data_IF_360597294776
#
_entry.id   IF_360597294776
#
_cell.length_a   1.000
_cell.length_b   1.000
_cell.length_c   1.000
_cell.angle_alpha   90.00
_cell.angle_beta   90.00
_cell.angle_gamma   90.00
#
_symmetry.space_group_name_H-M   'P 1'
#
loop_
_entity.id
_entity.type
_entity.pdbx_description
1 polymer ?
#
# COMPACT_ATOMS: atom_id res chain seq x y z
N UNK A 1 -39.03 35.95 9.81
CA UNK A 1 -39.61 35.08 10.84
C UNK A 1 -40.25 33.37 10.78
N UNK A 2 -39.63 32.83 10.89
CA UNK A 2 -39.53 31.02 10.61
C UNK A 2 -40.03 30.37 12.23
N UNK A 3 -41.37 30.33 12.22
CA UNK A 3 -42.43 29.56 13.32
C UNK A 3 -41.84 28.06 13.33
N UNK A 4 -40.94 27.54 13.98
CA UNK A 4 -40.98 25.80 14.06
C UNK A 4 -41.96 25.63 14.67
N UNK A 5 -42.53 25.93 14.88
CA UNK A 5 -44.08 25.25 15.59
C UNK A 5 -43.59 23.43 15.77
N UNK A 6 -42.97 22.75 16.48
CA UNK A 6 -43.12 21.04 16.11
C UNK A 6 -43.54 20.82 16.98
N UNK A 7 -45.12 20.22 16.73
CA UNK A 7 -45.53 19.35 17.98
C UNK A 7 -44.85 18.40 18.15
N UNK A 8 -45.06 17.86 19.68
CA UNK A 8 -44.01 16.46 20.20
C UNK A 8 -44.57 15.73 19.55
N UNK A 9 -44.35 14.90 18.94
CA UNK A 9 -44.87 13.57 18.52
C UNK A 9 -44.39 12.73 19.45
N UNK A 10 -44.96 11.66 20.25
CA UNK A 10 -45.04 10.54 21.20
C UNK A 10 -43.71 9.38 20.34
N UNK A 11 -42.44 10.13 20.76
CA UNK A 11 -41.22 9.08 20.55
C UNK A 11 -41.75 7.65 20.16
N UNK A 12 -41.58 7.03 19.01
CA UNK A 12 -42.13 5.56 19.14
C UNK A 12 -40.75 4.85 19.94
N UNK A 13 -40.89 3.50 20.31
CA UNK A 13 -40.34 3.06 21.04
C UNK A 13 -39.12 2.57 20.56
N UNK A 14 -38.76 2.47 19.64
CA UNK A 14 -37.35 2.38 18.88
C UNK A 14 -36.68 3.67 18.90
N UNK A 15 -37.10 4.71 18.83
CA UNK A 15 -36.41 5.99 19.24
C UNK A 15 -36.04 5.90 20.49
N UNK A 16 -36.70 5.90 21.21
CA UNK A 16 -36.10 5.49 22.94
C UNK A 16 -34.88 4.55 22.56
N UNK A 17 -34.89 3.57 21.78
CA UNK A 17 -34.13 2.36 22.13
C UNK A 17 -32.69 3.05 21.52
N UNK A 18 -32.80 3.50 20.27
CA UNK A 18 -31.84 4.11 19.98
C UNK A 18 -31.04 5.39 20.11
N UNK A 19 -31.87 5.98 21.25
CA UNK A 19 -31.27 6.89 22.20
C UNK A 19 -30.22 6.72 23.45
N UNK A 20 -31.21 5.19 23.64
CA UNK A 20 -29.94 4.83 24.76
C UNK A 20 -29.37 3.98 24.26
N UNK A 21 -29.31 3.50 23.02
CA UNK A 21 -28.12 3.14 22.97
C UNK A 21 -27.23 3.86 22.21
N UNK A 22 -26.93 5.39 21.46
CA UNK A 22 -26.42 6.16 21.65
C UNK A 22 -26.04 6.18 23.08
N UNK A 23 -26.32 6.75 24.00
CA UNK A 23 -26.19 7.16 24.92
C UNK A 23 -25.34 6.31 25.50
N UNK A 24 -25.37 4.50 25.37
CA UNK A 24 -24.39 3.47 26.07
C UNK A 24 -23.21 3.96 25.40
N UNK A 25 -23.06 4.15 24.16
CA UNK A 25 -22.13 4.48 23.10
C UNK A 25 -20.81 5.56 23.38
N UNK A 26 -22.00 6.58 23.64
CA UNK A 26 -20.79 7.78 24.23
C UNK A 26 -20.35 7.97 26.31
N UNK A 27 -20.64 6.85 26.38
CA UNK A 27 -19.99 6.70 28.29
C UNK A 27 -18.82 6.34 28.31
N UNK A 28 -18.70 5.98 26.78
CA UNK A 28 -17.10 4.75 27.17
C UNK A 28 -15.81 5.61 26.82
N UNK A 29 -16.03 7.29 26.65
CA UNK A 29 -15.10 7.69 26.42
C UNK A 29 -14.01 8.47 27.50
N UNK A 30 -14.39 7.60 28.66
CA UNK A 30 -13.19 8.33 29.97
C UNK A 30 -12.20 8.67 29.90
N UNK A 31 -11.03 10.11 29.65
CA UNK A 31 -9.59 10.14 29.80
C UNK A 31 -9.23 8.91 30.80
N UNK A 32 -8.61 8.43 30.31
CA UNK A 32 -7.85 7.22 31.31
C UNK A 32 -6.96 8.40 32.31
N UNK A 33 -7.33 7.24 33.59
CA UNK A 33 -5.56 7.79 34.50
C UNK A 33 -4.95 6.53 34.26
N UNK A 34 -3.74 6.84 34.49
CA UNK A 34 -2.97 5.41 34.48
C UNK A 34 -2.18 5.71 36.14
N UNK A 35 -1.47 4.72 36.77
CA UNK A 35 -0.93 4.83 38.11
C UNK A 35 0.73 4.48 37.80
N UNK A 36 1.18 5.59 37.36
CA UNK A 36 2.93 5.23 37.69
C UNK A 36 3.43 5.38 39.29
N UNK A 37 3.49 3.59 39.33
CA UNK A 37 4.65 2.97 39.97
C UNK A 37 5.88 2.67 40.00
N UNK A 38 6.45 4.09 41.40
CA UNK A 38 8.13 3.66 41.38
C UNK A 38 8.34 2.99 42.38
N UNK A 39 9.17 1.83 42.01
CA UNK A 39 9.99 1.06 42.95
C UNK A 39 10.76 1.33 43.67
N UNK A 40 11.64 0.87 44.74
CA UNK A 40 12.97 1.20 45.81
C UNK A 40 14.04 1.26 44.79
N UNK A 41 14.25 1.25 43.49
CA UNK A 41 15.59 1.35 42.70
C UNK A 41 14.91 2.43 42.17
N UNK A 42 13.82 3.07 42.53
CA UNK A 42 13.58 4.48 41.64
C UNK A 42 13.09 4.06 39.75
N UNK A 43 12.67 2.80 39.21
CA UNK A 43 12.41 2.70 38.24
C UNK A 43 10.63 2.82 38.22
N UNK A 44 10.48 3.61 37.43
CA UNK A 44 8.95 3.61 37.02
C UNK A 44 8.34 3.45 36.05
N UNK A 45 7.23 2.57 36.44
CA UNK A 45 6.42 1.81 35.45
C UNK A 45 5.21 2.17 35.45
N UNK A 46 4.44 2.29 34.64
CA UNK A 46 2.83 2.58 34.03
C UNK A 46 1.61 1.24 33.97
N UNK A 47 0.83 1.70 34.66
CA UNK A 47 -0.09 0.45 35.03
C UNK A 47 -1.57 0.89 34.99
N UNK A 48 -2.15 0.10 34.36
CA UNK A 48 -3.91 0.34 34.31
C UNK A 48 -4.72 0.29 35.59
N UNK A 49 -3.78 -0.72 36.49
CA UNK A 49 -4.01 -1.57 37.71
C UNK A 49 -3.13 -0.89 38.81
N UNK A 50 -3.89 0.00 39.88
CA UNK A 50 -3.04 -0.03 41.63
C UNK A 50 -1.95 -0.71 41.89
N UNK A 51 -0.85 0.01 41.85
CA UNK A 51 0.60 -0.39 42.26
C UNK A 51 0.54 -1.32 43.87
N UNK A 52 1.71 -2.50 43.68
CA UNK A 52 1.49 -3.78 44.70
C UNK A 52 2.08 -2.41 45.79
N UNK A 53 1.71 -3.44 47.34
CA UNK A 53 2.09 -2.44 48.56
C UNK A 53 3.57 -2.56 48.82
N UNK A 54 3.87 -1.45 49.07
CA UNK A 54 5.02 -1.11 49.21
C UNK A 54 5.98 0.11 47.67
N UNK A 55 5.14 0.12 47.15
CA UNK A 55 5.46 0.98 46.02
C UNK A 55 4.82 2.56 46.17
N UNK A 56 5.79 3.35 45.61
CA UNK A 56 4.88 4.96 45.73
C UNK A 56 4.25 4.84 44.20
N UNK A 57 2.91 5.74 44.56
CA UNK A 57 1.76 5.89 43.81
C UNK A 57 1.48 7.15 43.32
N UNK A 58 1.35 7.20 42.27
CA UNK A 58 1.53 8.39 41.52
C UNK A 58 0.19 8.45 40.23
N UNK A 59 -1.05 9.13 40.46
CA UNK A 59 -1.90 9.06 39.39
C UNK A 59 -2.01 10.32 38.21
N UNK A 60 -1.29 9.68 37.31
CA UNK A 60 -1.40 10.38 35.76
C UNK A 60 -2.12 10.54 35.01
N UNK A 61 -2.33 11.61 34.82
CA UNK A 61 -3.81 11.79 34.16
C UNK A 61 -3.08 11.93 32.85
N UNK A 62 -3.80 11.15 31.67
CA UNK A 62 -3.25 11.34 30.32
C UNK A 62 -3.96 12.73 29.77
N UNK A 63 -3.44 13.51 28.96
CA UNK A 63 -3.85 15.01 28.25
C UNK A 63 -4.61 14.02 27.14
N UNK A 64 -5.54 14.53 26.89
CA UNK A 64 -6.26 13.71 25.60
C UNK A 64 -5.93 13.95 24.40
N UNK A 65 -5.97 12.74 23.56
CA UNK A 65 -5.31 12.86 22.04
C UNK A 65 -5.05 14.30 21.26
N UNK A 66 -4.19 14.66 20.79
CA UNK A 66 -4.61 15.86 20.04
C UNK A 66 -5.52 16.19 19.01
N UNK A 67 -6.41 17.30 19.01
CA UNK A 67 -7.65 17.09 17.39
C UNK A 67 -6.44 16.91 15.70
N UNK A 68 -6.96 16.18 15.29
CA UNK A 68 -6.10 15.34 13.66
C UNK A 68 -6.25 16.82 13.26
N UNK A 69 -4.61 16.76 13.06
CA UNK A 69 -4.29 17.88 11.78
C UNK A 69 -5.22 17.53 10.57
N UNK A 70 -5.11 18.65 9.99
CA UNK A 70 -6.10 18.56 8.68
C UNK A 70 -4.96 18.38 7.49
N UNK A 71 -5.47 16.85 7.20
CA UNK A 71 -4.27 16.27 6.01
C UNK A 71 -3.79 17.57 5.18
N UNK A 72 -2.39 17.15 4.43
CA UNK A 72 -2.01 17.84 3.69
C UNK A 72 -2.95 18.04 2.13
N UNK A 73 -2.82 19.19 1.66
CA UNK A 73 -3.81 19.37 0.14
C UNK A 73 -2.43 18.98 -0.53
N UNK A 74 -2.38 17.99 -0.67
CA UNK A 74 -1.59 16.98 -1.70
C UNK A 74 -2.63 16.21 -2.89
N UNK A 75 -3.90 15.90 -2.26
CA UNK A 75 -4.81 15.56 -3.14
C UNK A 75 -5.35 16.94 -4.24
N UNK A 76 -4.58 16.33 -5.37
CA UNK A 76 -5.30 17.01 -6.65
C UNK A 76 -6.65 16.80 -6.88
N UNK A 77 -7.33 17.95 -7.19
CA UNK A 77 -8.70 17.04 -7.40
C UNK A 77 -8.49 17.71 -8.94
N UNK A 78 -9.22 16.31 -9.23
CA UNK A 78 -9.13 15.62 -10.51
C UNK A 78 -10.26 16.74 -10.88
N UNK A 79 -9.91 18.34 -11.48
CA UNK A 79 -11.01 18.90 -12.32
C UNK A 79 -11.04 18.05 -13.69
N UNK A 80 -11.34 16.84 -14.42
CA UNK A 80 -11.49 16.42 -15.26
C UNK A 80 -12.91 16.50 -15.28
N UNK A 81 -14.13 17.01 -15.08
CA UNK A 81 -15.62 16.43 -15.16
C UNK A 81 -16.39 17.31 -15.11
N UNK A 82 -15.91 18.76 -15.84
CA UNK A 82 -16.90 20.17 -16.49
C UNK A 82 -16.18 21.15 -17.25
N UNK A 83 -15.35 20.23 -18.56
CA UNK A 83 -15.58 21.03 -19.78
C UNK A 83 -15.31 20.40 -21.02
N UNK A 84 -16.30 19.82 -21.39
CA UNK A 84 -16.61 19.65 -22.37
C UNK A 84 -16.66 21.04 -23.73
N UNK A 85 -15.74 21.39 -23.48
CA UNK A 85 -14.99 21.90 -25.35
C UNK A 85 -14.72 20.83 -26.00
N UNK A 86 -16.06 21.27 -26.85
CA UNK A 86 -15.63 20.42 -28.45
C UNK A 86 -14.79 20.82 -28.95
N UNK A 87 -13.29 20.35 -28.54
CA UNK A 87 -11.80 20.10 -29.37
C UNK A 87 -12.25 19.12 -30.31
N UNK A 88 -11.82 19.26 -32.01
CA UNK A 88 -11.80 18.84 -32.40
C UNK A 88 -11.08 17.55 -32.33
N UNK A 89 -11.32 16.21 -32.74
CA UNK A 89 -10.61 14.87 -32.27
C UNK A 89 -9.76 14.63 -33.42
N UNK A 90 -7.99 15.91 -32.98
CA UNK A 90 -7.06 14.84 -33.36
C UNK A 90 -7.01 13.82 -32.88
N UNK A 91 -7.04 12.89 -34.07
CA UNK A 91 -6.74 11.60 -34.02
C UNK A 91 -5.29 11.42 -33.20
N UNK A 92 -4.92 10.94 -32.34
CA UNK A 92 -3.22 10.94 -31.96
C UNK A 92 -3.22 9.78 -32.41
N UNK A 93 -1.87 10.46 -33.88
CA UNK A 93 -0.96 9.44 -34.27
C UNK A 93 -0.71 8.47 -33.80
N UNK A 94 -1.13 7.41 -33.94
CA UNK A 94 -0.70 6.35 -32.91
C UNK A 94 0.88 6.54 -33.08
N UNK A 95 0.54 6.55 -31.66
CA UNK A 95 2.58 6.17 -30.72
C UNK A 95 3.37 5.25 -31.80
N UNK A 96 4.18 4.90 -32.55
CA UNK A 96 4.99 3.74 -32.85
C UNK A 96 4.82 2.91 -31.07
N UNK A 97 4.11 1.92 -31.91
CA UNK A 97 3.92 0.79 -30.85
C UNK A 97 5.01 0.80 -29.94
N UNK A 98 5.40 0.74 -28.86
CA UNK A 98 6.18 1.20 -27.76
C UNK A 98 6.88 -0.28 -27.73
N UNK A 99 7.76 -0.97 -28.51
CA UNK A 99 8.53 -2.69 -28.82
C UNK A 99 9.07 -2.71 -27.27
N UNK A 100 8.55 -3.98 -27.20
CA UNK A 100 9.23 -4.76 -25.44
C UNK A 100 9.85 -5.71 -25.99
N UNK A 101 10.53 -6.51 -25.39
CA UNK A 101 11.36 -8.08 -25.56
C UNK A 101 11.11 -8.79 -24.85
N UNK A 102 10.88 -10.08 -25.30
CA UNK A 102 10.81 -10.98 -25.04
C UNK A 102 12.30 -12.06 -25.18
N UNK A 103 12.60 -11.63 -23.88
CA UNK A 103 14.39 -12.25 -23.41
C UNK A 103 14.33 -14.02 -23.53
N UNK A 104 15.17 -14.29 -24.45
CA UNK A 104 15.23 -15.98 -24.05
C UNK A 104 16.84 -16.66 -23.35
N UNK A 105 17.02 -17.34 -22.43
CA UNK A 105 18.10 -17.38 -22.53
C UNK A 105 18.68 -19.21 -22.89
N UNK A 106 19.58 -19.42 -23.14
CA UNK A 106 20.15 -20.37 -23.64
C UNK A 106 19.63 -21.71 -22.77
N UNK A 107 19.49 -21.31 -21.67
CA UNK A 107 18.81 -22.36 -20.62
C UNK A 107 17.08 -22.73 -21.07
N UNK A 108 16.81 -22.00 -21.61
CA UNK A 108 15.15 -21.99 -22.20
C UNK A 108 14.17 -21.25 -20.94
N UNK A 109 15.03 -20.59 -20.60
CA UNK A 109 14.13 -19.28 -19.28
C UNK A 109 13.86 -18.39 -20.32
N UNK A 110 12.46 -17.91 -20.26
CA UNK A 110 12.12 -16.63 -20.75
C UNK A 110 11.62 -15.14 -20.20
N UNK A 111 11.71 -14.35 -19.70
CA UNK A 111 12.33 -13.54 -19.36
C UNK A 111 11.62 -11.97 -20.23
N UNK A 112 10.60 -10.74 -19.45
CA UNK A 112 10.13 -9.57 -20.61
C UNK A 112 10.00 -8.86 -19.86
N UNK A 113 11.01 -7.97 -21.01
CA UNK A 113 11.50 -6.11 -20.56
C UNK A 113 10.86 -5.54 -21.61
N UNK A 114 11.05 -4.57 -20.97
CA UNK A 114 10.58 -2.85 -21.90
C UNK A 114 12.13 -2.53 -22.54
N UNK A 115 13.00 -2.31 -21.79
CA UNK A 115 14.29 -2.31 -22.27
C UNK A 115 14.81 -3.32 -22.76
N UNK A 116 15.89 -3.24 -23.82
CA UNK A 116 16.64 -4.17 -24.45
C UNK A 116 16.98 -5.53 -23.93
N UNK A 117 17.29 -6.50 -24.09
CA UNK A 117 17.84 -7.93 -23.24
C UNK A 117 18.99 -7.54 -23.22
N UNK A 118 19.76 -8.11 -21.93
CA UNK A 118 21.56 -8.45 -21.65
C UNK A 118 21.73 -8.91 -22.31
N UNK A 119 22.77 -8.98 -22.91
CA UNK A 119 23.85 -9.75 -24.06
C UNK A 119 24.27 -11.47 -22.96
N UNK A 120 23.87 -11.36 -21.65
CA UNK A 120 23.76 -12.37 -20.70
C UNK A 120 23.46 -12.33 -19.24
N UNK A 121 22.88 -13.49 -18.94
CA UNK A 121 22.20 -13.29 -17.55
C UNK A 121 22.95 -14.38 -16.20
N UNK A 122 22.93 -14.12 -14.88
CA UNK A 122 23.74 -15.16 -14.06
C UNK A 122 22.56 -16.30 -14.47
N UNK A 123 23.70 -17.58 -14.65
CA UNK A 123 22.73 -18.95 -14.63
C UNK A 123 21.81 -19.44 -13.22
N UNK A 124 20.57 -19.37 -13.43
CA UNK A 124 20.06 -19.95 -12.02
C UNK A 124 20.55 -20.99 -11.02
N UNK A 125 21.07 -20.40 -9.79
CA UNK A 125 21.58 -21.45 -8.86
C UNK A 125 20.57 -22.99 -8.80
N UNK A 126 20.95 -24.36 -9.16
CA UNK A 126 20.04 -24.96 -8.27
C UNK A 126 19.87 -24.72 -6.88
N UNK A 127 19.01 -25.26 -6.76
CA UNK A 127 18.18 -25.36 -5.07
C UNK A 127 18.80 -26.54 -4.86
N UNK A 128 19.74 -26.30 -3.41
CA UNK A 128 20.36 -27.23 -3.01
C UNK A 128 22.04 -27.63 -3.33
N UNK A 129 22.90 -26.64 -4.12
CA UNK A 129 24.23 -26.36 -4.43
C UNK A 129 24.66 -25.87 -2.70
N UNK A 130 25.36 -26.55 -2.01
CA UNK A 130 26.36 -26.13 -1.01
C UNK A 130 26.95 -24.83 -1.70
N UNK A 131 27.17 -24.10 -0.57
CA UNK A 131 28.47 -22.91 -1.27
C UNK A 131 29.20 -23.53 -1.27
N UNK A 132 29.84 -23.87 -2.51
CA UNK A 132 31.63 -24.61 -2.68
C UNK A 132 31.58 -23.04 -2.97
N UNK A 133 32.78 -22.11 -2.60
CA UNK A 133 34.19 -21.35 -2.64
C UNK A 133 33.61 -20.66 -4.06
N UNK A 134 33.72 -19.45 -4.11
CA UNK A 134 33.67 -18.64 -5.20
C UNK A 134 34.24 -19.31 -6.67
N UNK A 135 33.21 -19.40 -7.36
CA UNK A 135 33.40 -19.86 -8.47
C UNK A 135 33.00 -18.71 -9.04
N UNK A 136 33.19 -17.80 -10.45
CA UNK A 136 33.01 -17.40 -11.43
C UNK A 136 31.79 -17.19 -11.51
N UNK A 137 30.80 -16.12 -11.53
CA UNK A 137 29.05 -16.44 -11.94
C UNK A 137 28.97 -17.25 -13.17
N UNK A 138 28.59 -17.96 -13.49
CA UNK A 138 28.44 -18.67 -14.73
C UNK A 138 27.31 -17.75 -15.15
N UNK A 139 27.66 -17.56 -15.98
CA UNK A 139 26.53 -16.30 -17.36
C UNK A 139 25.68 -17.31 -18.17
N UNK A 140 25.09 -17.01 -18.74
CA UNK A 140 24.05 -17.64 -19.72
C UNK A 140 23.90 -16.77 -20.65
N UNK A 141 23.83 -17.31 -21.96
CA UNK A 141 23.46 -15.79 -23.42
C UNK A 141 21.93 -15.86 -23.60
N UNK A 142 21.68 -14.56 -24.07
CA UNK A 142 20.22 -13.97 -24.03
C UNK A 142 20.10 -13.66 -25.73
N UNK A 143 19.06 -14.54 -25.99
CA UNK A 143 18.39 -14.09 -27.33
C UNK A 143 17.71 -13.14 -27.19
N UNK A 144 17.17 -11.82 -28.23
CA UNK A 144 16.07 -11.03 -27.89
C UNK A 144 15.14 -11.10 -28.88
N UNK A 145 13.40 -11.30 -28.28
CA UNK A 145 12.93 -10.92 -29.74
C UNK A 145 11.31 -10.11 -29.30
N UNK A 146 11.39 -9.20 -30.55
CA UNK A 146 10.51 -7.63 -30.25
C UNK A 146 8.88 -8.52 -30.09
N UNK A 147 8.14 -8.10 -29.09
CA UNK A 147 7.26 -7.98 -28.80
C UNK A 147 6.53 -6.72 -28.78
N UNK A 148 5.09 -6.98 -28.50
CA UNK A 148 4.11 -5.58 -28.13
C UNK A 148 4.49 -5.73 -26.71
N UNK A 149 3.95 -4.12 -26.04
CA UNK A 149 4.07 -3.53 -24.75
C UNK A 149 2.80 -4.27 -24.37
N UNK A 150 2.11 -4.58 -25.38
CA UNK A 150 0.31 -4.99 -24.71
C UNK A 150 0.39 -6.57 -24.37
N UNK A 151 1.42 -7.13 -25.00
CA UNK A 151 2.01 -8.69 -24.91
C UNK A 151 3.09 -8.82 -23.90
N UNK A 152 3.76 -8.24 -23.64
CA UNK A 152 4.38 -7.88 -22.84
C UNK A 152 4.42 -7.99 -21.26
N UNK A 153 3.06 -6.70 -21.45
CA UNK A 153 2.35 -6.85 -19.71
C UNK A 153 1.50 -7.67 -19.49
N UNK A 154 0.63 -8.19 -20.61
CA UNK A 154 -0.17 -9.23 -20.49
C UNK A 154 0.95 -11.01 -20.17
N UNK A 155 1.59 -11.07 -20.27
CA UNK A 155 2.84 -12.14 -20.17
C UNK A 155 3.42 -12.23 -18.52
N UNK A 156 3.63 -10.61 -18.63
CA UNK A 156 3.88 -10.28 -17.05
C UNK A 156 2.85 -10.25 -15.41
N UNK A 157 2.01 -10.40 -16.27
CA UNK A 157 0.50 -9.91 -15.51
C UNK A 157 0.09 -11.36 -15.46
N UNK A 158 0.00 -12.77 -16.23
CA UNK A 158 -0.55 -13.58 -16.31
C UNK A 158 -0.82 -14.21 -15.10
N UNK A 159 -2.01 -14.80 -15.03
CA UNK A 159 -1.43 -16.11 -13.49
C UNK A 159 -0.98 -17.01 -14.01
N UNK A 160 0.31 -17.52 -13.19
CA UNK A 160 1.19 -18.14 -13.32
C UNK A 160 2.57 -17.59 -14.00
N UNK A 161 2.60 -16.65 -13.70
CA UNK A 161 3.55 -15.19 -14.00
C UNK A 161 4.59 -16.08 -13.21
N UNK A 162 4.59 -15.91 -11.46
CA UNK A 162 5.03 -16.21 -10.66
C UNK A 162 6.33 -17.37 -10.32
N UNK A 163 5.47 -18.07 -11.57
CA UNK A 163 6.19 -19.40 -11.49
C UNK A 163 7.20 -19.78 -12.41
N UNK A 164 7.06 -18.57 -13.05
CA UNK A 164 8.41 -19.02 -14.19
C UNK A 164 9.59 -18.74 -13.69
N UNK A 165 10.82 -19.79 -13.84
CA UNK A 165 11.96 -19.62 -14.02
C UNK A 165 12.77 -17.75 -14.24
N UNK A 166 12.17 -17.59 -15.10
CA UNK A 166 12.71 -16.35 -15.40
C UNK A 166 12.19 -14.97 -14.71
N UNK A 167 11.38 -15.35 -14.05
CA UNK A 167 10.45 -14.06 -13.31
C UNK A 167 11.60 -13.14 -13.08
N UNK A 168 12.57 -13.61 -12.21
CA UNK A 168 13.67 -12.86 -11.21
C UNK A 168 14.48 -12.02 -12.51
N UNK A 169 14.23 -11.96 -13.59
CA UNK A 169 14.39 -11.38 -14.58
C UNK A 169 13.93 -10.65 -15.58
N UNK A 170 12.50 -10.76 -15.16
CA UNK A 170 11.08 -9.74 -15.83
C UNK A 170 11.44 -8.06 -15.35
N UNK A 171 11.46 -7.42 -16.00
CA UNK A 171 11.41 -5.86 -15.75
C UNK A 171 9.98 -5.83 -14.66
N UNK A 172 10.20 -5.14 -13.73
CA UNK A 172 9.08 -4.94 -12.83
C UNK A 172 9.42 -3.23 -12.66
N UNK A 173 8.04 -2.23 -12.79
CA UNK A 173 8.15 -1.04 -11.82
C UNK A 173 8.28 -1.16 -10.53
N UNK A 174 9.40 -0.09 -10.27
CA UNK A 174 8.88 -0.05 -8.54
C UNK A 174 7.76 0.31 -7.98
N UNK A 175 7.44 0.06 -7.05
CA UNK A 175 6.44 1.05 -6.15
C UNK A 175 6.14 2.37 -6.02
N UNK A 176 7.65 2.87 -6.16
CA UNK A 176 7.68 4.46 -6.65
C UNK A 176 7.11 4.68 -7.95
N UNK A 177 7.57 4.05 -9.12
CA UNK A 177 7.20 4.22 -10.26
C UNK A 177 5.78 4.19 -10.77
N UNK A 178 5.51 3.31 -10.39
CA UNK A 178 3.87 2.82 -9.68
C UNK A 178 3.07 4.37 -9.48
N UNK A 179 3.43 4.09 -8.21
CA UNK A 179 3.00 5.82 -7.51
C UNK A 179 2.85 6.85 -8.56
N UNK A 180 3.72 7.15 -9.09
CA UNK A 180 4.39 8.36 -10.50
C UNK A 180 3.74 8.24 -11.42
N UNK A 181 2.72 7.08 -11.89
CA UNK A 181 2.10 6.79 -12.89
C UNK A 181 3.28 6.43 -14.35
N UNK A 182 4.36 6.16 -13.76
CA UNK A 182 5.73 5.74 -14.89
C UNK A 182 5.88 4.03 -15.06
N UNK A 183 4.97 3.48 -14.34
CA UNK A 183 4.56 1.71 -14.87
C UNK A 183 4.71 1.62 -16.39
N UNK A 184 5.16 1.05 -16.85
CA UNK A 184 4.89 1.15 -18.62
C UNK A 184 3.58 -0.50 -18.72
N UNK A 185 3.10 -0.97 -17.68
CA UNK A 185 1.62 -1.67 -17.94
C UNK A 185 0.89 -1.07 -17.74
N UNK A 186 0.33 0.09 -17.17
CA UNK A 186 -0.33 0.93 -16.11
C UNK A 186 -1.68 2.13 -17.65
#
# INVERSE_FOLDING_TARGET
MIDLHRDPRPLRWYEWLAILLLAGYAAGARAGSVYQCVDAHGAATFQDRPCAAGADQSLVALAPAPSPAASPKYAVENKSAARRTQGKTTVPRAAPAANSYECRTADGQVFYRHSACPHSVPAAAKPGAKRAREAAPKTVAVTSTRISREDACYQLRRAGAAGRKGRDHDQDASSYDKNLGRDPCR
#
